data_IF_109713245890
#
_entry.id   IF_109713245890
#
_cell.length_a   1.000
_cell.length_b   1.000
_cell.length_c   1.000
_cell.angle_alpha   90.00
_cell.angle_beta   90.00
_cell.angle_gamma   90.00
#
_symmetry.space_group_name_H-M   'P 1'
#
loop_
_entity.id
_entity.type
_entity.pdbx_description
1 polymer ?
#
# COMPACT_ATOMS: atom_id res chain seq x y z
N UNK A 1 -9.19 -15.64 -41.59
CA UNK A 1 -8.81 -16.31 -39.85
C UNK A 1 -9.90 -17.76 -40.04
N UNK A 2 -9.28 -18.74 -41.14
CA UNK A 2 -9.77 -20.09 -40.85
C UNK A 2 -9.39 -20.95 -40.11
N UNK A 3 -9.38 -20.71 -38.95
CA UNK A 3 -8.99 -21.50 -37.60
C UNK A 3 -10.43 -21.36 -36.59
N UNK A 4 -11.19 -20.27 -36.91
CA UNK A 4 -12.31 -20.43 -35.80
C UNK A 4 -13.50 -21.12 -36.54
N UNK A 5 -13.73 -22.31 -35.27
CA UNK A 5 -14.69 -23.03 -35.07
C UNK A 5 -16.26 -21.53 -34.59
N UNK A 6 -16.61 -22.07 -35.57
CA UNK A 6 -18.16 -20.93 -35.43
C UNK A 6 -19.34 -21.75 -34.61
N UNK A 7 -20.06 -21.15 -33.45
CA UNK A 7 -20.79 -21.78 -32.56
C UNK A 7 -21.89 -20.99 -31.98
N UNK A 8 -22.91 -21.43 -32.43
CA UNK A 8 -24.38 -20.65 -31.75
C UNK A 8 -24.35 -21.58 -30.74
N UNK A 9 -24.92 -20.78 -29.48
CA UNK A 9 -24.92 -21.07 -28.18
C UNK A 9 -25.16 -20.65 -27.14
N UNK A 10 -26.45 -20.89 -26.09
CA UNK A 10 -27.09 -19.68 -25.22
C UNK A 10 -25.62 -19.80 -24.27
N UNK A 11 -25.57 -18.24 -23.30
CA UNK A 11 -24.67 -18.53 -22.23
C UNK A 11 -24.23 -19.46 -21.41
N UNK A 12 -25.85 -19.70 -20.67
CA UNK A 12 -25.94 -20.86 -19.67
C UNK A 12 -24.92 -22.25 -20.34
N UNK A 13 -25.56 -22.70 -21.61
CA UNK A 13 -24.63 -23.74 -22.03
C UNK A 13 -23.40 -23.62 -22.25
N UNK A 14 -23.33 -22.68 -22.74
CA UNK A 14 -21.51 -22.15 -23.17
C UNK A 14 -20.88 -22.13 -22.00
N UNK A 15 -21.25 -21.62 -20.95
CA UNK A 15 -20.62 -21.61 -19.55
C UNK A 15 -20.10 -22.78 -19.04
N UNK A 16 -21.36 -23.80 -19.26
CA UNK A 16 -21.60 -24.80 -18.86
C UNK A 16 -20.56 -26.19 -19.63
N UNK A 17 -20.61 -26.21 -21.05
CA UNK A 17 -19.62 -26.99 -22.07
C UNK A 17 -18.40 -26.90 -22.28
N UNK A 18 -17.89 -25.55 -21.92
CA UNK A 18 -17.08 -25.06 -21.60
C UNK A 18 -15.93 -25.22 -20.34
N UNK A 19 -16.52 -24.78 -19.40
CA UNK A 19 -15.96 -25.07 -18.16
C UNK A 19 -15.83 -23.32 -17.92
N UNK A 20 -16.30 -22.55 -18.18
CA UNK A 20 -16.36 -21.00 -17.77
C UNK A 20 -17.05 -20.19 -16.82
N UNK A 21 -17.25 -21.33 -15.72
CA UNK A 21 -17.75 -20.60 -14.83
C UNK A 21 -17.11 -19.42 -13.43
N UNK A 22 -16.44 -19.35 -14.58
CA UNK A 22 -15.36 -18.02 -13.70
C UNK A 22 -16.07 -16.78 -14.78
N UNK A 23 -16.64 -16.54 -15.66
CA UNK A 23 -17.49 -15.46 -16.12
C UNK A 23 -17.88 -14.31 -15.36
N UNK A 24 -17.75 -13.10 -15.16
CA UNK A 24 -18.37 -12.47 -14.21
C UNK A 24 -20.39 -12.99 -14.86
N UNK A 25 -21.08 -12.35 -14.14
CA UNK A 25 -22.77 -12.66 -14.46
C UNK A 25 -23.03 -11.42 -15.18
N UNK A 26 -22.30 -10.35 -15.44
CA UNK A 26 -22.96 -9.65 -15.92
C UNK A 26 -22.64 -9.75 -17.77
N UNK A 27 -21.90 -10.82 -17.87
CA UNK A 27 -21.92 -10.80 -19.37
C UNK A 27 -23.20 -11.70 -19.84
N UNK A 28 -23.80 -12.30 -18.89
CA UNK A 28 -25.00 -13.06 -19.49
C UNK A 28 -25.99 -12.35 -20.02
N UNK A 29 -26.16 -10.84 -19.74
CA UNK A 29 -27.02 -9.76 -20.55
C UNK A 29 -26.38 -9.29 -21.98
N UNK A 30 -25.00 -9.37 -22.21
CA UNK A 30 -24.30 -9.13 -23.57
C UNK A 30 -24.05 -9.94 -24.10
N UNK A 31 -23.79 -10.93 -23.83
CA UNK A 31 -23.29 -12.40 -24.52
C UNK A 31 -24.72 -12.38 -25.61
N UNK A 32 -24.40 -11.93 -27.18
CA UNK A 32 -25.30 -12.41 -28.62
C UNK A 32 -25.26 -13.99 -28.95
N UNK A 33 -24.91 -14.95 -28.28
CA UNK A 33 -25.16 -16.00 -28.75
C UNK A 33 -24.05 -17.07 -29.22
N UNK A 34 -23.05 -15.82 -30.14
CA UNK A 34 -22.13 -16.54 -30.66
C UNK A 34 -20.76 -16.93 -30.03
N UNK A 35 -20.56 -18.10 -30.00
CA UNK A 35 -18.67 -18.52 -29.39
C UNK A 35 -18.03 -18.33 -30.48
N UNK A 36 -16.71 -18.10 -30.56
CA UNK A 36 -15.47 -18.20 -31.50
C UNK A 36 -14.50 -19.51 -30.95
N UNK A 37 -14.65 -20.30 -31.30
CA UNK A 37 -13.59 -21.55 -30.31
C UNK A 37 -12.13 -21.82 -31.58
N UNK A 38 -10.89 -21.56 -30.91
CA UNK A 38 -10.03 -22.08 -31.61
C UNK A 38 -9.61 -23.27 -30.26
N UNK A 39 -8.85 -24.55 -30.91
CA UNK A 39 -8.96 -26.15 -30.52
C UNK A 39 -7.52 -25.89 -29.97
N UNK A 40 -6.66 -25.55 -30.72
CA UNK A 40 -5.41 -25.71 -31.05
C UNK A 40 -4.42 -24.42 -30.38
N UNK A 41 -3.14 -24.29 -30.05
CA UNK A 41 -2.17 -23.28 -30.15
C UNK A 41 -2.27 -22.09 -31.53
N UNK A 42 -2.72 -21.28 -31.45
CA UNK A 42 -2.55 -20.44 -32.47
C UNK A 42 -1.13 -19.48 -32.33
N UNK A 43 -0.20 -19.20 -33.80
CA UNK A 43 0.38 -18.10 -34.02
C UNK A 43 0.17 -17.34 -34.80
N UNK A 44 -0.40 -16.01 -35.04
CA UNK A 44 0.06 -14.44 -35.57
C UNK A 44 0.90 -13.83 -35.69
N UNK A 45 0.55 -13.25 -36.94
CA UNK A 45 1.91 -12.00 -36.88
C UNK A 45 1.24 -10.88 -35.92
N UNK A 46 0.00 -10.19 -35.78
CA UNK A 46 -0.62 -9.54 -34.94
C UNK A 46 -2.26 -10.00 -34.85
N UNK A 47 -2.82 -9.61 -34.10
CA UNK A 47 -4.74 -9.84 -33.79
C UNK A 47 -4.82 -8.45 -32.88
N UNK A 48 -5.57 -8.22 -34.31
CA UNK A 48 -7.03 -7.12 -33.92
C UNK A 48 -8.18 -7.72 -33.26
N UNK A 49 -8.66 -7.52 -32.15
CA UNK A 49 -10.07 -7.91 -31.60
C UNK A 49 -11.32 -7.46 -32.34
N UNK A 50 -10.91 -6.23 -32.17
CA UNK A 50 -12.02 -5.35 -33.28
C UNK A 50 -12.06 -5.78 -34.50
N UNK A 51 -11.59 -6.31 -35.14
CA UNK A 51 -11.46 -6.83 -36.56
C UNK A 51 -12.50 -7.95 -36.16
N UNK A 52 -12.52 -8.99 -35.60
CA UNK A 52 -13.41 -9.46 -35.37
C UNK A 52 -14.79 -9.91 -35.00
N UNK A 53 -15.19 -8.72 -33.95
CA UNK A 53 -16.39 -8.07 -33.45
C UNK A 53 -16.20 -6.60 -33.28
N UNK A 54 -16.58 -5.86 -33.97
CA UNK A 54 -16.81 -4.55 -33.58
C UNK A 54 -18.12 -4.39 -32.40
N UNK A 55 -19.07 -5.40 -32.97
CA UNK A 55 -20.98 -4.99 -32.33
C UNK A 55 -20.62 -5.43 -30.53
N UNK A 56 -19.33 -6.14 -30.66
CA UNK A 56 -19.51 -6.75 -29.22
C UNK A 56 -20.55 -8.09 -28.81
N UNK A 57 -20.76 -8.33 -27.37
CA UNK A 57 -21.00 -9.60 -27.09
C UNK A 57 -20.56 -11.10 -27.59
N UNK A 58 -19.66 -11.25 -28.63
CA UNK A 58 -19.24 -12.61 -28.85
C UNK A 58 -18.45 -13.24 -27.72
N UNK A 59 -18.06 -14.75 -27.81
CA UNK A 59 -16.95 -14.89 -26.47
C UNK A 59 -16.17 -15.48 -27.62
N UNK A 60 -14.65 -15.25 -27.76
CA UNK A 60 -13.59 -15.62 -28.16
C UNK A 60 -12.43 -16.69 -26.86
N UNK A 61 -13.30 -17.78 -27.34
CA UNK A 61 -12.07 -18.72 -26.75
C UNK A 61 -10.87 -19.86 -27.46
N UNK A 62 -9.95 -19.02 -26.51
CA UNK A 62 -8.67 -19.80 -27.55
C UNK A 62 -8.59 -21.32 -25.88
N UNK A 63 -8.37 -22.60 -26.50
CA UNK A 63 -8.56 -23.58 -25.05
C UNK A 63 -6.67 -23.85 -24.79
N UNK A 64 -5.88 -23.40 -25.85
CA UNK A 64 -4.40 -23.71 -25.79
C UNK A 64 -3.87 -22.24 -25.85
N UNK A 65 -2.67 -22.51 -25.99
CA UNK A 65 -2.06 -21.03 -26.21
C UNK A 65 -1.88 -19.95 -27.27
N UNK A 66 -1.40 -18.91 -27.15
CA UNK A 66 -1.68 -17.83 -28.00
C UNK A 66 -0.32 -17.06 -27.87
N UNK A 67 0.10 -16.85 -29.56
CA UNK A 67 1.25 -16.73 -29.42
C UNK A 67 1.44 -15.91 -30.60
N UNK A 68 1.51 -14.07 -30.18
CA UNK A 68 1.54 -13.09 -31.17
C UNK A 68 2.88 -12.12 -31.47
N UNK A 69 3.21 -12.43 -32.75
CA UNK A 69 4.72 -11.73 -32.87
C UNK A 69 4.88 -10.49 -32.43
N UNK A 70 3.65 -9.62 -32.77
CA UNK A 70 3.65 -7.99 -32.94
C UNK A 70 2.68 -7.87 -31.51
N UNK A 71 1.36 -7.29 -32.16
CA UNK A 71 0.46 -7.30 -31.25
C UNK A 71 -0.61 -7.44 -30.60
N UNK A 72 -0.85 -7.70 -29.82
CA UNK A 72 -2.59 -7.99 -29.29
C UNK A 72 -3.45 -6.87 -29.23
N UNK A 73 -4.07 -6.67 -29.90
CA UNK A 73 -4.94 -5.20 -29.75
C UNK A 73 -6.38 -5.43 -29.53
N UNK A 74 -6.89 -4.52 -28.79
CA UNK A 74 -8.93 -3.99 -28.78
C UNK A 74 -8.52 -2.77 -28.73
N UNK A 75 -9.21 -2.21 -29.01
CA UNK A 75 -9.42 -0.29 -29.13
C UNK A 75 -10.28 0.29 -28.83
N UNK A 76 -11.52 -0.64 -29.08
CA UNK A 76 -13.40 -0.30 -28.80
C UNK A 76 -13.25 -0.01 -27.08
N UNK A 77 -13.92 0.85 -26.99
CA UNK A 77 -14.18 1.81 -25.69
C UNK A 77 -14.86 1.17 -24.87
N UNK A 78 -16.08 0.64 -25.34
CA UNK A 78 -17.10 0.15 -24.79
C UNK A 78 -17.74 -1.17 -25.38
N UNK A 79 -17.71 -2.11 -24.05
CA UNK A 79 -18.10 -3.53 -24.15
C UNK A 79 -17.76 -4.71 -25.65
N UNK A 80 -16.63 -4.17 -26.03
CA UNK A 80 -15.87 -5.25 -26.33
C UNK A 80 -15.75 -7.04 -26.45
N UNK A 81 -15.72 -7.64 -27.33
CA UNK A 81 -15.82 -9.08 -27.19
C UNK A 81 -14.78 -9.64 -26.32
N UNK A 82 -15.63 -11.06 -25.39
CA UNK A 82 -15.07 -11.22 -24.59
C UNK A 82 -13.77 -12.63 -25.06
N UNK A 83 -12.43 -12.18 -24.70
CA UNK A 83 -11.62 -12.94 -24.76
C UNK A 83 -11.26 -13.77 -23.43
N UNK A 84 -11.11 -15.24 -23.56
CA UNK A 84 -10.41 -16.20 -22.98
C UNK A 84 -9.53 -17.01 -23.61
N UNK A 85 -8.47 -17.13 -22.69
CA UNK A 85 -7.05 -17.44 -23.14
C UNK A 85 -6.94 -18.75 -21.81
N UNK A 86 -7.50 -20.07 -22.72
CA UNK A 86 -7.05 -20.58 -20.96
C UNK A 86 -5.92 -21.31 -21.20
N UNK A 87 -4.51 -21.74 -22.39
CA UNK A 87 -3.31 -21.66 -22.02
C UNK A 87 -2.50 -20.13 -21.80
N UNK A 88 -0.95 -20.36 -21.83
CA UNK A 88 -0.42 -19.06 -21.96
C UNK A 88 -0.93 -18.22 -23.49
N UNK A 89 -0.22 -16.33 -23.09
CA UNK A 89 -0.11 -15.71 -23.71
C UNK A 89 1.34 -15.32 -24.17
N UNK A 90 1.45 -15.67 -25.38
CA UNK A 90 2.93 -14.11 -25.85
C UNK A 90 2.71 -13.81 -26.58
N UNK A 91 3.37 -12.20 -26.34
CA UNK A 91 3.02 -11.47 -27.47
C UNK A 91 3.93 -10.29 -27.50
N UNK A 92 4.73 -9.32 -28.50
CA UNK A 92 5.77 -8.11 -28.21
C UNK A 92 4.60 -7.13 -27.31
N UNK A 93 3.89 -6.86 -27.96
CA UNK A 93 2.70 -5.63 -27.37
C UNK A 93 1.29 -6.16 -27.07
N UNK A 94 1.00 -5.66 -25.88
CA UNK A 94 -0.47 -5.73 -25.99
C UNK A 94 -1.20 -4.69 -25.12
N UNK A 95 -2.66 -4.66 -26.29
CA UNK A 95 -3.08 -3.62 -25.03
C UNK A 95 -4.57 -3.49 -25.84
N UNK A 96 -5.50 -3.35 -24.37
CA UNK A 96 -6.46 -3.93 -24.06
C UNK A 96 -7.86 -2.56 -23.76
N UNK A 97 -8.69 -1.98 -24.39
CA UNK A 97 -9.94 -1.43 -24.14
C UNK A 97 -10.68 -2.06 -23.31
N UNK A 98 -12.08 -1.59 -23.74
CA UNK A 98 -13.16 -1.50 -23.27
C UNK A 98 -13.58 -3.43 -23.02
N UNK A 99 -12.89 -4.08 -23.75
CA UNK A 99 -13.19 -5.43 -23.35
C UNK A 99 -12.94 -6.38 -22.02
N UNK A 100 -13.63 -7.29 -22.08
CA UNK A 100 -13.33 -8.52 -21.04
C UNK A 100 -12.34 -9.63 -21.58
N UNK A 101 -10.55 -9.46 -20.75
CA UNK A 101 -10.10 -10.65 -20.98
C UNK A 101 -9.66 -11.13 -19.96
N UNK A 102 -9.60 -12.49 -20.14
CA UNK A 102 -9.26 -13.86 -19.06
C UNK A 102 -8.13 -14.40 -19.56
N UNK A 103 -7.23 -14.53 -18.97
CA UNK A 103 -6.01 -15.30 -19.29
C UNK A 103 -6.10 -16.20 -18.01
N UNK A 104 -6.07 -17.97 -18.35
CA UNK A 104 -5.48 -18.61 -17.22
C UNK A 104 -4.33 -19.49 -17.14
N UNK A 105 -3.64 -19.30 -18.05
CA UNK A 105 -1.99 -19.22 -18.06
C UNK A 105 -0.79 -18.46 -17.82
N UNK A 106 0.31 -18.28 -18.45
CA UNK A 106 1.56 -17.33 -17.68
C UNK A 106 1.09 -16.41 -18.87
N UNK A 107 1.87 -15.16 -18.97
CA UNK A 107 1.48 -13.66 -19.97
C UNK A 107 2.98 -13.43 -20.16
N UNK A 108 3.80 -13.59 -21.36
CA UNK A 108 4.85 -12.84 -21.50
C UNK A 108 4.69 -11.91 -22.39
N UNK A 109 5.01 -10.63 -22.26
CA UNK A 109 4.95 -9.46 -22.82
C UNK A 109 6.89 -9.37 -23.38
N UNK A 110 7.02 -8.78 -24.97
CA UNK A 110 8.29 -8.47 -24.91
C UNK A 110 8.23 -7.24 -24.56
N UNK A 111 7.62 -6.28 -24.53
CA UNK A 111 7.88 -4.79 -24.39
C UNK A 111 6.42 -4.32 -23.29
N UNK A 112 5.14 -3.71 -24.36
CA UNK A 112 4.23 -3.52 -23.04
C UNK A 112 3.14 -3.87 -23.15
N UNK A 113 2.30 -4.02 -21.91
CA UNK A 113 0.91 -4.65 -21.53
C UNK A 113 -0.09 -3.18 -21.23
N UNK A 114 -1.05 -2.83 -21.81
CA UNK A 114 -1.63 -2.19 -21.27
C UNK A 114 -3.15 -2.28 -21.37
N UNK A 115 -3.94 -1.74 -20.02
CA UNK A 115 -5.40 -1.49 -20.04
C UNK A 115 -5.41 -0.17 -20.02
N UNK A 116 -6.66 0.16 -21.08
CA UNK A 116 -7.23 1.18 -21.14
C UNK A 116 -8.44 1.40 -21.03
N UNK A 117 -9.45 2.08 -20.48
CA UNK A 117 -10.47 2.93 -20.70
C UNK A 117 -10.95 2.28 -19.20
N UNK A 118 -12.37 2.80 -18.54
CA UNK A 118 -12.50 2.49 -16.94
C UNK A 118 -13.36 1.20 -16.82
N UNK A 119 -13.88 0.62 -18.74
CA UNK A 119 -14.74 -0.06 -17.78
C UNK A 119 -14.47 -1.38 -19.02
N UNK A 120 -12.92 -1.80 -19.28
CA UNK A 120 -12.12 -2.92 -19.31
C UNK A 120 -11.86 -3.74 -18.22
N UNK A 121 -12.23 -5.25 -18.04
CA UNK A 121 -11.31 -6.62 -17.10
C UNK A 121 -10.25 -6.84 -18.02
N UNK A 122 -8.98 -7.08 -17.36
CA UNK A 122 -7.85 -8.06 -17.70
C UNK A 122 -7.47 -8.46 -16.47
N UNK A 123 -8.13 -9.75 -16.75
CA UNK A 123 -7.78 -10.79 -15.23
C UNK A 123 -6.88 -12.06 -15.86
N UNK A 124 -5.92 -12.27 -15.00
CA UNK A 124 -4.49 -13.24 -15.37
C UNK A 124 -4.30 -14.19 -13.96
N UNK A 125 -4.54 -15.08 -14.15
CA UNK A 125 -4.84 -16.26 -13.19
C UNK A 125 -3.28 -16.41 -13.29
N UNK A 126 -2.14 -16.53 -14.27
CA UNK A 126 -0.79 -16.92 -14.30
C UNK A 126 0.03 -15.78 -14.16
N UNK A 127 1.54 -15.96 -14.10
CA UNK A 127 2.12 -15.02 -13.97
C UNK A 127 2.27 -13.85 -14.98
N UNK A 128 3.16 -12.87 -15.01
CA UNK A 128 2.98 -11.58 -15.92
C UNK A 128 4.21 -11.49 -15.95
N UNK A 129 5.10 -11.24 -17.05
CA UNK A 129 6.56 -10.97 -17.61
C UNK A 129 6.26 -9.35 -18.61
N UNK A 130 6.57 -8.29 -18.13
CA UNK A 130 6.36 -7.88 -19.19
C UNK A 130 7.58 -6.61 -19.04
N UNK A 131 8.26 -5.93 -19.68
CA UNK A 131 8.72 -4.70 -19.82
C UNK A 131 7.97 -3.67 -19.01
N UNK A 132 7.00 -3.21 -19.43
CA UNK A 132 6.14 -2.38 -18.76
C UNK A 132 4.46 -2.74 -18.52
N UNK A 133 3.88 -2.63 -17.12
CA UNK A 133 2.36 -3.25 -17.22
C UNK A 133 1.96 -1.62 -17.27
N UNK A 134 0.91 -1.38 -17.55
CA UNK A 134 0.16 -0.23 -17.50
C UNK A 134 -1.37 -0.32 -17.24
N UNK A 135 -1.39 0.29 -15.86
CA UNK A 135 -2.58 0.10 -15.44
C UNK A 135 -3.38 1.55 -15.25
N UNK A 136 -3.77 2.27 -16.64
CA UNK A 136 -4.59 3.72 -16.25
C UNK A 136 -6.39 3.68 -15.85
N UNK A 137 -6.58 3.34 -15.39
CA UNK A 137 -8.05 3.72 -15.01
C UNK A 137 -8.36 2.57 -15.71
N UNK A 138 -8.17 1.10 -15.46
CA UNK A 138 -8.89 -0.40 -15.88
C UNK A 138 -8.50 -1.56 -14.78
N UNK A 139 -9.88 -2.34 -14.74
CA UNK A 139 -9.85 -3.01 -13.78
C UNK A 139 -8.77 -4.37 -14.07
N UNK A 140 -7.47 -4.31 -13.31
CA UNK A 140 -6.58 -5.13 -14.05
C UNK A 140 -6.12 -5.91 -12.83
N UNK A 141 -6.13 -7.17 -12.88
CA UNK A 141 -6.07 -7.97 -12.07
C UNK A 141 -5.05 -9.14 -12.28
N UNK A 142 -4.14 -9.35 -11.45
CA UNK A 142 -2.95 -10.40 -11.49
C UNK A 142 -2.71 -10.86 -10.24
N UNK A 143 -3.07 -11.90 -10.54
CA UNK A 143 -3.04 -12.73 -8.91
C UNK A 143 -1.93 -13.26 -8.53
N UNK A 144 -1.12 -13.70 -9.30
CA UNK A 144 0.35 -14.43 -9.20
C UNK A 144 1.51 -13.11 -8.15
N UNK A 145 1.91 -12.89 -7.36
CA UNK A 145 2.72 -12.42 -6.79
C UNK A 145 4.10 -12.51 -7.34
N UNK A 146 4.23 -13.15 -7.91
CA UNK A 146 5.84 -13.40 -9.05
C UNK A 146 5.96 -12.42 -10.54
N UNK A 147 5.04 -11.97 -10.21
CA UNK A 147 5.06 -11.33 -12.14
C UNK A 147 6.27 -9.94 -11.91
N UNK A 148 6.71 -10.09 -12.81
CA UNK A 148 7.89 -9.14 -13.53
C UNK A 148 7.66 -7.90 -14.45
N UNK A 149 7.97 -6.52 -14.34
CA UNK A 149 8.40 -5.28 -15.07
C UNK A 149 8.12 -4.62 -14.23
N UNK A 150 7.89 -3.30 -15.06
CA UNK A 150 7.48 -1.99 -14.54
C UNK A 150 6.64 -1.96 -14.74
N UNK A 151 5.89 -1.29 -13.35
CA UNK A 151 4.30 -1.23 -13.34
C UNK A 151 3.72 0.20 -12.91
N UNK A 152 2.81 0.85 -13.81
CA UNK A 152 2.76 2.30 -13.92
C UNK A 152 1.12 1.71 -13.38
N UNK A 153 0.68 2.50 -12.66
CA UNK A 153 -0.72 2.95 -12.14
C UNK A 153 -1.20 2.24 -10.88
N UNK A 154 -1.99 1.79 -10.50
CA UNK A 154 -2.63 1.82 -9.20
C UNK A 154 -1.97 0.37 -7.90
N UNK A 155 -1.10 -0.34 -8.84
CA UNK A 155 -1.32 -1.42 -8.19
C UNK A 155 0.78 -1.20 -7.55
N UNK A 156 1.40 -0.16 -8.53
CA UNK A 156 2.67 0.11 -7.90
C UNK A 156 2.95 1.67 -8.33
N UNK A 157 3.62 2.03 -6.88
CA UNK A 157 3.92 3.78 -7.09
C UNK A 157 5.73 3.59 -7.16
N UNK A 158 6.70 2.44 -6.92
CA UNK A 158 7.73 2.50 -7.62
C UNK A 158 8.16 3.39 -8.84
N UNK A 159 7.31 3.61 -9.84
CA UNK A 159 7.62 4.27 -10.70
C UNK A 159 6.69 5.60 -11.29
N UNK A 160 6.79 6.78 -11.89
CA UNK A 160 5.78 7.59 -11.94
C UNK A 160 5.65 7.71 -13.54
N UNK A 161 4.75 7.48 -14.60
CA UNK A 161 4.69 7.42 -15.96
C UNK A 161 6.00 8.65 -16.93
N UNK A 162 6.04 9.57 -15.96
CA UNK A 162 6.54 10.62 -16.43
C UNK A 162 8.15 10.33 -16.23
N UNK A 163 8.19 9.44 -15.69
CA UNK A 163 9.66 8.72 -15.55
C UNK A 163 10.16 7.52 -16.39
N UNK A 164 9.34 7.32 -16.86
CA UNK A 164 9.22 6.02 -17.52
C UNK A 164 8.90 5.86 -19.15
N UNK A 165 7.88 6.99 -19.36
CA UNK A 165 7.48 7.10 -21.10
C UNK A 165 8.16 8.54 -21.27
N UNK A 166 7.95 8.63 -22.77
CA UNK A 166 8.61 9.45 -23.34
C UNK A 166 7.85 10.74 -23.24
N UNK A 167 8.42 11.98 -23.33
CA UNK A 167 7.94 13.20 -23.65
C UNK A 167 6.49 12.98 -24.39
N UNK A 168 6.57 11.96 -25.60
CA UNK A 168 5.57 12.08 -26.48
C UNK A 168 4.09 11.57 -26.44
N UNK A 169 4.53 10.64 -24.85
CA UNK A 169 3.21 9.45 -24.39
C UNK A 169 2.94 10.04 -23.24
N UNK A 170 3.83 10.95 -22.61
CA UNK A 170 2.48 11.40 -21.56
C UNK A 170 2.55 13.14 -21.47
N UNK A 171 1.80 14.27 -20.92
CA UNK A 171 1.43 15.39 -20.77
C UNK A 171 1.84 15.93 -19.29
N UNK A 172 3.08 16.01 -19.02
CA UNK A 172 3.44 17.01 -18.41
C UNK A 172 2.82 18.14 -17.54
N UNK A 173 1.84 18.77 -18.57
CA UNK A 173 1.24 19.90 -17.85
C UNK A 173 -0.14 19.31 -17.18
N UNK A 174 -0.89 18.08 -18.14
CA UNK A 174 -2.23 17.30 -17.67
C UNK A 174 -1.83 16.31 -16.56
N UNK A 175 -0.44 16.23 -15.95
CA UNK A 175 -0.02 14.92 -15.41
C UNK A 175 -0.48 13.56 -15.99
N UNK A 176 -1.14 13.28 -17.27
CA UNK A 176 -1.71 12.42 -17.96
C UNK A 176 -1.28 11.24 -18.92
N UNK A 177 -1.37 10.54 -19.08
CA UNK A 177 -0.56 9.51 -20.00
C UNK A 177 -1.47 9.92 -21.49
N UNK A 178 -0.66 9.64 -22.59
CA UNK A 178 -1.50 10.14 -24.18
C UNK A 178 -1.74 8.58 -24.60
N UNK A 179 -2.95 7.56 -24.26
CA UNK A 179 -3.50 6.72 -24.58
C UNK A 179 -2.77 6.62 -25.71
N UNK A 180 -3.77 6.96 -27.11
CA UNK A 180 -4.02 7.41 -28.20
C UNK A 180 -2.21 6.71 -29.03
N UNK A 181 -1.64 8.01 -28.57
CA UNK A 181 -0.54 7.75 -29.09
C UNK A 181 0.06 6.35 -28.61
N UNK A 182 0.50 5.92 -27.52
CA UNK A 182 0.91 4.16 -26.72
C UNK A 182 0.15 3.60 -27.67
N UNK A 183 -0.95 3.41 -27.81
CA UNK A 183 -1.62 2.82 -28.81
C UNK A 183 -1.12 2.24 -30.48
N UNK A 184 -0.98 3.59 -30.93
CA UNK A 184 -0.33 3.18 -32.57
C UNK A 184 1.05 3.18 -32.05
N UNK A 185 1.68 3.33 -31.37
CA UNK A 185 2.90 3.23 -30.90
C UNK A 185 2.95 1.36 -30.50
N UNK A 186 2.22 0.62 -29.52
CA UNK A 186 1.95 -0.71 -29.65
C UNK A 186 1.55 -1.38 -31.07
N UNK A 187 0.89 -0.68 -31.98
CA UNK A 187 0.32 -0.92 -32.88
C UNK A 187 1.74 -1.73 -34.06
N UNK A 188 2.44 -0.32 -33.97
CA UNK A 188 3.48 -0.33 -34.89
C UNK A 188 5.09 -1.43 -33.99
N UNK A 189 4.96 -1.42 -33.15
CA UNK A 189 5.62 -2.39 -32.18
C UNK A 189 7.10 -1.41 -31.72
N UNK A 190 6.74 0.28 -31.93
CA UNK A 190 7.56 1.48 -31.20
C UNK A 190 7.42 1.21 -29.82
N UNK A 191 8.49 1.41 -29.24
CA UNK A 191 8.86 1.36 -27.61
C UNK A 191 7.91 2.66 -27.78
N UNK A 192 7.45 2.72 -26.31
CA UNK A 192 7.01 3.88 -25.30
C UNK A 192 8.20 4.70 -24.47
N UNK A 193 9.15 3.41 -24.30
CA UNK A 193 9.80 4.33 -23.20
C UNK A 193 11.04 5.83 -23.23
N UNK A 194 11.30 6.31 -22.18
CA UNK A 194 11.82 7.44 -22.31
C UNK A 194 13.35 7.10 -22.37
N UNK A 195 14.27 7.45 -22.95
CA UNK A 195 15.21 7.42 -23.49
C UNK A 195 16.02 7.68 -21.84
N UNK A 196 17.03 6.77 -21.69
CA UNK A 196 18.22 6.56 -20.39
C UNK A 196 17.33 5.36 -19.29
N UNK A 197 18.46 5.63 -18.34
CA UNK A 197 17.91 4.87 -17.24
C UNK A 197 16.86 5.13 -16.83
N UNK A 198 15.79 4.48 -16.81
CA UNK A 198 14.56 4.68 -15.57
C UNK A 198 14.99 3.91 -14.21
N UNK A 199 14.87 5.00 -13.59
CA UNK A 199 15.45 5.36 -11.87
C UNK A 199 13.96 5.43 -11.12
N UNK A 200 13.55 4.26 -10.38
CA UNK A 200 12.30 4.42 -9.41
C UNK A 200 12.44 5.15 -8.39
N UNK A 201 11.45 5.29 -7.48
CA UNK A 201 11.54 6.76 -6.26
C UNK A 201 12.37 6.02 -5.39
N UNK A 202 12.33 4.67 -5.11
CA UNK A 202 13.41 4.22 -3.94
C UNK A 202 14.34 4.82 -4.20
N UNK A 203 15.27 4.17 -5.90
CA UNK A 203 16.56 4.55 -5.94
C UNK A 203 16.65 6.17 -5.63
N UNK A 204 15.57 6.88 -6.57
CA UNK A 204 15.91 8.54 -6.26
C UNK A 204 16.51 8.80 -4.62
N UNK A 205 15.39 8.40 -3.88
CA UNK A 205 15.64 8.44 -2.46
C UNK A 205 16.74 8.28 -1.84
N UNK A 206 17.29 6.84 -2.17
CA UNK A 206 18.94 6.25 -2.05
C UNK A 206 19.73 7.13 -2.35
N UNK A 207 20.26 7.89 -3.66
CA UNK A 207 21.12 8.49 -4.21
C UNK A 207 21.04 10.14 -3.65
N UNK A 208 19.78 10.22 -3.64
CA UNK A 208 19.37 11.82 -2.61
C UNK A 208 20.13 11.46 -1.20
N UNK A 209 20.02 10.32 -0.78
CA UNK A 209 20.41 10.08 0.46
C UNK A 209 21.73 10.18 0.34
N UNK A 210 22.39 9.00 -0.29
CA UNK A 210 24.15 9.25 -0.15
C UNK A 210 24.99 10.28 -0.89
N UNK A 211 24.29 11.26 -1.66
CA UNK A 211 24.30 12.80 -2.04
C UNK A 211 24.41 13.67 -0.78
N UNK A 212 23.65 13.26 -0.09
CA UNK A 212 23.26 14.26 1.15
C UNK A 212 24.12 14.71 2.07
N UNK A 213 24.78 14.09 2.12
CA UNK A 213 25.69 13.82 3.53
C UNK A 213 25.00 13.51 4.81
N UNK A 214 23.44 13.23 4.47
CA UNK A 214 22.52 13.26 5.36
C UNK A 214 22.40 12.44 5.79
N UNK A 215 21.94 12.02 7.20
CA UNK A 215 21.88 10.87 7.80
C UNK A 215 20.11 9.96 7.76
N UNK A 216 19.43 11.01 7.66
CA UNK A 216 18.03 10.78 7.22
C UNK A 216 17.50 10.43 5.40
N UNK A 217 17.37 8.94 5.70
CA UNK A 217 16.97 8.21 4.04
C UNK A 217 14.71 8.31 4.58
N UNK A 218 14.30 9.30 3.32
CA UNK A 218 12.96 9.18 3.59
C UNK A 218 12.68 8.02 1.95
N UNK A 219 11.50 7.60 2.68
CA UNK A 219 11.08 6.16 1.65
C UNK A 219 9.22 6.46 2.38
N UNK A 220 8.62 7.16 2.92
CA UNK A 220 7.64 7.56 2.98
C UNK A 220 6.75 7.72 1.62
N UNK A 221 5.36 7.63 1.68
CA UNK A 221 4.66 7.81 0.68
C UNK A 221 4.82 6.77 -0.65
N UNK A 222 5.68 5.64 -0.75
CA UNK A 222 5.95 4.89 -2.09
C UNK A 222 5.02 3.92 -2.31
N UNK A 223 4.08 3.66 -1.57
CA UNK A 223 3.32 2.34 -1.74
C UNK A 223 4.16 1.20 -1.41
N UNK A 224 4.43 1.22 -0.55
CA UNK A 224 5.89 0.09 -0.30
C UNK A 224 4.86 -1.26 0.65
N UNK A 225 4.92 -2.49 0.06
CA UNK A 225 4.73 -3.69 0.85
C UNK A 225 5.05 -4.14 1.19
N UNK A 226 6.65 -3.74 0.94
CA UNK A 226 7.92 -4.88 1.92
C UNK A 226 9.06 -3.75 1.53
N UNK A 227 10.29 -4.29 2.68
CA UNK A 227 11.18 -3.18 2.91
C UNK A 227 11.88 -3.69 1.43
N UNK A 228 12.34 -2.71 0.50
CA UNK A 228 13.46 -2.74 -0.99
C UNK A 228 14.72 -3.28 -0.32
N UNK A 229 15.22 -4.47 -0.53
CA UNK A 229 16.40 -4.69 -0.93
C UNK A 229 17.62 -3.53 -0.78
N UNK A 230 17.08 -2.65 -1.61
CA UNK A 230 18.21 -1.70 -2.50
C UNK A 230 18.76 -1.04 -1.34
N UNK A 231 18.14 -0.98 -0.03
CA UNK A 231 18.57 -0.35 1.35
C UNK A 231 19.34 -0.84 2.03
N UNK A 232 19.68 -2.48 2.34
CA UNK A 232 19.87 -3.25 3.23
C UNK A 232 21.63 -3.37 2.94
N UNK A 233 22.64 -2.07 1.72
CA UNK A 233 23.63 -1.81 1.53
C UNK A 233 23.81 -0.40 2.30
N UNK A 234 23.14 0.40 2.64
CA UNK A 234 23.39 1.39 3.29
C UNK A 234 23.59 1.83 4.68
N UNK A 235 24.54 2.48 4.34
CA UNK A 235 25.45 2.53 5.91
C UNK A 235 24.50 3.52 6.30
N UNK A 236 25.17 3.87 7.73
CA UNK A 236 24.81 5.14 8.80
C UNK A 236 23.96 6.14 8.26
N UNK A 237 22.20 4.92 7.86
CA UNK A 237 21.07 5.74 8.15
C UNK A 237 21.00 5.58 9.82
N UNK A 238 20.77 7.18 10.07
CA UNK A 238 20.26 7.56 11.42
C UNK A 238 18.50 7.52 11.53
N UNK A 239 18.12 8.26 10.81
CA UNK A 239 16.81 8.52 10.89
C UNK A 239 16.06 7.65 9.06
N UNK A 240 15.41 6.70 9.18
CA UNK A 240 14.07 5.83 8.58
C UNK A 240 12.79 6.59 8.57
N UNK A 241 12.34 7.38 7.33
CA UNK A 241 10.98 7.51 7.52
C UNK A 241 10.31 6.44 6.53
N UNK A 242 9.49 5.55 6.80
CA UNK A 242 9.08 4.84 5.95
C UNK A 242 6.99 4.75 5.71
N UNK A 243 6.84 6.35 6.61
CA UNK A 243 5.77 6.46 7.08
C UNK A 243 4.68 6.63 5.48
N UNK A 244 3.49 6.29 5.52
CA UNK A 244 2.19 6.21 4.76
C UNK A 244 2.34 4.93 3.46
N UNK A 245 3.32 3.54 4.06
CA UNK A 245 3.59 3.22 3.31
C UNK A 245 2.57 1.20 3.73
N UNK A 246 2.02 0.46 3.04
CA UNK A 246 1.21 -0.47 3.31
C UNK A 246 1.73 -1.62 3.55
N UNK A 247 2.83 -1.55 4.56
CA UNK A 247 3.82 -2.34 4.94
C UNK A 247 2.81 -3.48 5.10
N UNK A 248 2.22 -3.76 6.43
CA UNK A 248 1.41 -4.83 7.33
C UNK A 248 2.39 -5.05 8.16
N UNK A 249 3.40 -5.67 7.84
CA UNK A 249 4.44 -6.29 8.35
C UNK A 249 6.07 -5.95 8.06
N UNK A 250 6.74 -5.02 8.99
CA UNK A 250 8.07 -5.20 9.20
C UNK A 250 9.17 -5.96 8.96
N UNK A 251 10.18 -6.18 7.92
CA UNK A 251 11.42 -7.05 7.88
C UNK A 251 12.58 -6.39 8.21
N UNK A 252 13.70 -5.67 8.83
CA UNK A 252 14.79 -5.39 8.35
C UNK A 252 15.58 -5.92 8.51
N UNK A 253 15.61 -7.42 8.17
CA UNK A 253 16.48 -8.43 8.25
C UNK A 253 17.45 -8.07 7.31
N UNK A 254 18.67 -8.41 7.48
CA UNK A 254 20.03 -7.66 5.82
C UNK A 254 20.13 -6.61 6.18
N UNK A 255 19.36 -5.33 6.67
CA UNK A 255 19.70 -4.04 7.17
C UNK A 255 21.00 -3.27 7.67
N UNK A 256 21.48 -2.47 7.53
CA UNK A 256 22.37 -2.37 8.49
C UNK A 256 21.66 -1.13 9.83
N UNK A 257 21.51 -1.53 10.93
CA UNK A 257 20.62 -0.55 11.64
C UNK A 257 21.66 -0.26 12.70
N UNK A 258 23.10 -0.46 12.87
CA UNK A 258 24.01 -0.20 14.16
C UNK A 258 23.98 1.57 13.89
N UNK A 259 23.66 2.35 13.27
CA UNK A 259 23.50 4.13 13.61
C UNK A 259 21.67 4.34 13.53
N UNK A 260 20.68 3.60 13.63
CA UNK A 260 19.30 3.68 13.67
C UNK A 260 19.00 4.56 14.76
N UNK A 261 18.54 5.75 14.75
CA UNK A 261 18.32 6.38 15.97
C UNK A 261 17.05 6.60 16.26
N UNK A 262 16.19 7.25 14.72
CA UNK A 262 14.92 6.97 14.68
C UNK A 262 13.98 6.13 13.20
N UNK A 263 12.52 5.79 13.57
CA UNK A 263 12.57 5.34 12.94
C UNK A 263 10.79 6.08 13.00
N UNK A 264 9.90 6.03 11.77
CA UNK A 264 8.80 6.30 11.54
C UNK A 264 8.10 5.43 10.97
N UNK A 265 7.40 5.11 11.07
CA UNK A 265 6.17 3.93 10.64
C UNK A 265 4.54 4.14 10.95
N UNK A 266 4.18 5.79 11.27
CA UNK A 266 3.35 6.09 11.29
C UNK A 266 2.11 5.49 10.02
N UNK A 267 1.15 5.09 9.60
CA UNK A 267 0.17 5.23 8.78
C UNK A 267 0.60 3.73 7.85
N UNK A 268 1.37 2.87 8.55
CA UNK A 268 1.94 1.55 7.96
C UNK A 268 0.66 0.40 8.11
N UNK A 269 -0.31 0.48 8.47
CA UNK A 269 -1.15 -0.79 8.33
C UNK A 269 -0.79 -2.02 9.13
N UNK A 270 0.24 -1.33 10.27
CA UNK A 270 0.54 -2.98 10.88
C UNK A 270 -0.08 -3.01 12.13
N UNK A 271 -0.32 -4.52 12.32
CA UNK A 271 -1.45 -5.34 12.95
C UNK A 271 -0.79 -5.46 14.62
N UNK A 272 0.53 -5.55 14.56
CA UNK A 272 1.49 -5.85 15.63
C UNK A 272 2.82 -4.99 16.12
N UNK A 273 3.42 -5.10 16.91
CA UNK A 273 4.86 -3.96 17.33
C UNK A 273 5.68 -4.82 16.52
N UNK A 274 6.55 -4.05 15.57
CA UNK A 274 7.88 -4.82 14.84
C UNK A 274 8.68 -5.43 15.59
N UNK A 275 8.66 -6.63 15.89
CA UNK A 275 9.47 -6.96 16.45
C UNK A 275 11.38 -6.94 16.42
N UNK A 276 11.46 -6.48 14.88
CA UNK A 276 12.24 -6.45 14.17
C UNK A 276 13.41 -5.03 14.85
N UNK A 277 12.64 -4.09 15.43
CA UNK A 277 13.28 -2.96 16.33
C UNK A 277 13.84 -2.95 17.67
N UNK A 278 13.48 -4.22 17.94
CA UNK A 278 14.11 -4.80 19.22
C UNK A 278 15.36 -4.89 18.96
N UNK A 279 15.90 -5.20 18.00
CA UNK A 279 17.49 -5.80 17.62
C UNK A 279 18.23 -4.35 17.47
N UNK A 280 17.61 -3.42 17.11
CA UNK A 280 18.35 -1.71 17.42
C UNK A 280 18.79 -1.07 18.35
N UNK A 281 20.32 -1.35 18.74
CA UNK A 281 20.44 -0.83 20.13
C UNK A 281 20.94 0.56 20.50
N UNK A 282 20.48 1.41 18.80
CA UNK A 282 20.87 2.97 19.20
C UNK A 282 19.14 3.35 18.95
N UNK A 283 18.10 3.02 18.99
CA UNK A 283 17.04 3.35 18.85
C UNK A 283 16.60 4.38 19.97
N UNK A 284 16.61 5.77 19.71
CA UNK A 284 16.11 6.78 20.74
C UNK A 284 13.85 7.42 20.16
N UNK A 285 13.71 7.11 19.36
CA UNK A 285 12.38 7.58 18.52
C UNK A 285 11.64 6.92 17.54
N UNK A 286 10.48 5.70 17.73
CA UNK A 286 10.08 5.24 17.12
C UNK A 286 8.80 6.12 17.03
N UNK A 287 7.88 5.86 15.68
CA UNK A 287 7.02 6.55 15.45
C UNK A 287 6.08 5.15 15.02
N UNK A 288 4.79 5.06 15.35
CA UNK A 288 3.61 3.48 14.88
C UNK A 288 2.46 4.25 15.20
N UNK A 289 2.17 5.37 15.42
CA UNK A 289 1.06 6.15 15.27
C UNK A 289 0.05 6.13 13.55
N UNK A 290 -1.05 5.81 13.98
CA UNK A 290 -1.97 5.90 12.71
C UNK A 290 -1.91 3.90 12.16
N UNK A 291 -1.85 3.28 13.24
CA UNK A 291 -1.59 1.70 13.12
C UNK A 291 -2.86 1.22 13.91
N UNK A 292 -2.95 -0.52 13.57
CA UNK A 292 -3.89 -1.13 14.19
C UNK A 292 -3.63 -1.96 15.55
N UNK A 293 -2.23 -1.50 16.12
CA UNK A 293 -1.63 -2.52 17.33
C UNK A 293 -2.23 -1.78 18.59
N UNK A 294 -2.33 -3.45 19.20
CA UNK A 294 -3.00 -3.22 20.39
C UNK A 294 -2.24 -3.54 21.51
N UNK A 295 -1.13 -3.78 21.27
CA UNK A 295 -0.31 -4.54 22.44
C UNK A 295 1.11 -4.12 21.84
N UNK A 296 2.01 -4.35 22.87
CA UNK A 296 3.74 -4.08 23.14
C UNK A 296 4.46 -5.35 23.27
N UNK A 297 5.49 -5.76 22.75
CA UNK A 297 6.44 -6.74 23.41
C UNK A 297 6.78 -7.01 24.82
N UNK A 298 6.66 -7.72 25.24
CA UNK A 298 7.52 -7.99 26.85
C UNK A 298 8.54 -7.41 26.50
N UNK A 299 9.75 -7.88 25.53
CA UNK A 299 11.35 -7.68 25.60
C UNK A 299 11.44 -5.89 25.52
N UNK A 300 10.61 -5.13 24.80
CA UNK A 300 10.71 -3.77 24.92
C UNK A 300 11.56 -2.67 25.61
N UNK A 301 11.35 -3.22 26.87
CA UNK A 301 12.49 -2.63 27.74
C UNK A 301 13.88 -2.90 27.55
N UNK A 302 14.19 -3.76 26.16
CA UNK A 302 15.17 -4.04 26.32
C UNK A 302 16.26 -2.79 25.05
N UNK A 303 15.01 -1.80 24.35
CA UNK A 303 15.69 -0.83 24.07
C UNK A 303 15.92 0.81 24.89
N UNK A 304 16.74 0.46 25.94
CA UNK A 304 17.83 1.19 26.32
C UNK A 304 17.56 2.63 26.38
N UNK A 305 17.61 2.95 24.74
CA UNK A 305 18.00 4.41 24.73
C UNK A 305 16.49 5.21 24.00
N UNK A 306 15.36 4.40 24.57
CA UNK A 306 14.12 4.76 23.47
C UNK A 306 13.89 5.61 24.50
N UNK A 307 13.57 7.17 23.61
CA UNK A 307 12.73 8.20 24.50
C UNK A 307 11.90 8.34 24.14
N UNK A 308 11.79 8.52 22.69
CA UNK A 308 10.32 9.04 22.26
C UNK A 308 9.46 7.87 22.10
N UNK A 309 8.18 7.47 22.25
CA UNK A 309 7.24 6.46 21.66
C UNK A 309 6.06 7.16 21.26
N UNK A 310 5.32 7.28 20.10
CA UNK A 310 4.09 8.10 19.18
C UNK A 310 3.52 6.52 19.15
N UNK A 311 2.37 6.04 19.70
CA UNK A 311 1.52 5.55 19.51
C UNK A 311 -0.16 5.80 19.18
N UNK A 312 -0.35 7.02 19.09
CA UNK A 312 -1.67 8.00 18.77
C UNK A 312 -2.65 7.16 17.74
N UNK A 313 -3.74 7.01 17.87
CA UNK A 313 -4.23 6.60 16.75
C UNK A 313 -3.76 5.02 16.74
N UNK A 314 -3.99 4.22 17.57
CA UNK A 314 -3.58 2.89 17.84
C UNK A 314 -5.39 2.08 18.29
N UNK A 315 -4.78 0.64 18.55
CA UNK A 315 -6.03 0.42 19.19
C UNK A 315 -5.73 -0.19 20.46
N UNK A 316 -4.88 0.44 21.08
CA UNK A 316 -5.09 0.42 22.69
C UNK A 316 -6.12 0.17 23.86
N UNK A 317 -7.01 -0.66 24.82
CA UNK A 317 -8.11 -0.60 25.51
C UNK A 317 -7.27 -0.54 26.73
N UNK A 318 -6.18 -0.77 26.98
CA UNK A 318 -5.62 -0.83 28.44
C UNK A 318 -4.08 0.07 27.86
N UNK A 319 -3.53 0.91 29.36
CA UNK A 319 -2.35 0.95 29.33
C UNK A 319 -1.29 0.16 29.33
N UNK A 320 -0.49 -0.10 28.98
CA UNK A 320 0.55 -0.82 28.42
C UNK A 320 1.56 -0.94 30.01
N UNK A 321 1.17 -1.72 30.28
CA UNK A 321 2.28 -1.66 31.54
C UNK A 321 3.24 -2.23 31.74
N UNK A 322 3.86 -2.94 30.44
CA UNK A 322 5.40 -2.73 30.34
C UNK A 322 6.14 -1.09 30.08
N UNK A 323 5.48 -0.39 29.86
CA UNK A 323 5.98 1.20 29.44
C UNK A 323 7.09 1.34 30.88
N UNK A 324 6.26 1.00 31.94
CA UNK A 324 6.42 0.76 32.79
C UNK A 324 7.99 0.94 33.42
N UNK A 325 8.34 -0.08 32.64
CA UNK A 325 9.95 -0.90 32.16
C UNK A 325 10.92 -0.04 31.38
N UNK A 326 10.28 0.65 30.83
CA UNK A 326 10.73 1.39 29.64
C UNK A 326 11.78 2.93 30.21
N UNK A 327 12.72 2.66 31.13
CA UNK A 327 13.50 3.40 32.33
C UNK A 327 13.43 5.00 31.71
N UNK A 328 14.01 4.88 30.44
CA UNK A 328 14.15 6.42 29.69
C UNK A 328 13.04 6.99 28.68
N UNK A 329 12.35 7.00 28.79
CA UNK A 329 11.18 6.92 27.89
C UNK A 329 10.81 8.64 28.50
N UNK A 330 10.81 9.65 27.69
CA UNK A 330 10.56 11.19 28.04
C UNK A 330 9.33 11.37 27.56
N UNK A 331 9.09 11.17 26.29
CA UNK A 331 7.66 11.67 25.13
C UNK A 331 7.31 10.18 25.15
N UNK A 332 5.52 10.04 25.41
CA UNK A 332 4.88 8.58 25.01
C UNK A 332 3.59 9.37 24.52
N UNK A 333 2.79 9.38 22.96
CA UNK A 333 1.51 9.83 23.10
C UNK A 333 0.65 8.38 22.31
N UNK A 334 -0.32 8.47 23.42
CA UNK A 334 -1.08 7.33 23.13
C UNK A 334 -2.11 7.83 23.17
N UNK A 335 -2.72 9.31 22.53
CA UNK A 335 -3.93 9.71 22.10
C UNK A 335 -4.48 9.23 21.32
N UNK A 336 -5.84 9.48 21.36
CA UNK A 336 -6.95 8.53 20.32
C UNK A 336 -7.04 7.00 19.90
N UNK A 337 -6.94 6.62 21.12
CA UNK A 337 -6.85 4.64 20.69
C UNK A 337 -8.42 4.21 20.76
N UNK A 338 -9.47 4.60 21.52
CA UNK A 338 -10.59 3.67 21.57
C UNK A 338 -11.63 4.81 21.95
N UNK A 339 -12.98 4.62 22.36
CA UNK A 339 -14.09 5.32 22.69
C UNK A 339 -14.10 4.00 23.98
N UNK A 340 -13.70 2.90 24.18
CA UNK A 340 -14.10 2.03 25.25
C UNK A 340 -12.32 1.82 26.06
N UNK A 341 -11.32 3.01 25.80
CA UNK A 341 -10.26 2.64 26.80
C UNK A 341 -10.32 2.88 27.95
N UNK A 342 -9.75 1.68 29.20
CA UNK A 342 -9.52 2.25 30.51
C UNK A 342 -8.08 2.15 30.88
N UNK A 343 -7.50 3.27 30.91
CA UNK A 343 -6.44 3.58 31.35
C UNK A 343 -5.89 3.89 32.76
N UNK A 344 -6.02 2.81 33.65
CA UNK A 344 -5.07 3.25 34.73
C UNK A 344 -3.82 3.18 34.61
N UNK A 345 -3.34 4.44 34.51
CA UNK A 345 -1.61 4.49 34.99
C UNK A 345 -1.37 4.77 36.78
N UNK A 346 -1.73 3.63 37.55
CA UNK A 346 -0.95 3.01 39.24
C UNK A 346 0.40 3.27 39.31
N UNK A 347 1.35 3.53 38.25
CA UNK A 347 2.42 3.75 38.54
C UNK A 347 3.45 4.66 37.96
N UNK A 348 4.41 5.69 38.54
CA UNK A 348 5.35 6.74 38.24
C UNK A 348 6.00 5.79 36.78
N UNK A 349 5.90 6.97 35.72
CA UNK A 349 6.96 6.25 34.45
C UNK A 349 8.15 7.74 35.10
N UNK A 350 9.09 7.10 35.46
CA UNK A 350 10.03 7.44 36.22
C UNK A 350 10.99 8.92 35.20
N UNK A 351 10.77 8.65 34.03
CA UNK A 351 11.83 9.32 32.97
C UNK A 351 10.49 10.30 32.27
N UNK A 352 9.55 9.99 32.37
CA UNK A 352 8.64 10.52 31.39
C UNK A 352 8.09 12.07 31.91
N UNK A 353 8.80 13.21 30.70
CA UNK A 353 7.90 14.67 30.72
C UNK A 353 6.93 15.09 29.83
N UNK A 354 6.57 14.18 28.78
CA UNK A 354 5.44 14.49 27.96
C UNK A 354 4.51 13.18 27.98
N UNK A 355 3.26 13.04 28.11
CA UNK A 355 2.39 12.18 28.27
C UNK A 355 1.27 12.65 27.66
N UNK A 356 0.89 12.52 26.16
CA UNK A 356 -0.22 12.55 25.86
C UNK A 356 -1.24 11.72 25.58
N UNK A 357 -2.78 11.82 25.60
CA UNK A 357 -3.51 10.73 26.21
C UNK A 357 -5.43 11.74 25.71
N UNK A 358 -4.81 12.33 24.81
CA UNK A 358 -5.81 13.20 24.43
C UNK A 358 -7.10 11.97 23.72
N UNK A 359 -8.26 12.39 23.58
CA UNK A 359 -9.21 11.62 22.78
C UNK A 359 -9.55 9.91 23.33
N UNK A 360 -9.33 9.74 24.73
CA UNK A 360 -9.12 8.42 25.25
C UNK A 360 -10.28 8.74 26.27
N UNK A 361 -11.35 7.09 26.29
CA UNK A 361 -12.04 7.16 27.05
C UNK A 361 -11.45 7.03 28.85
N UNK A 362 -12.17 7.01 29.42
CA UNK A 362 -11.75 6.60 31.11
C UNK A 362 -10.47 7.13 31.38
N UNK A 363 -9.68 7.95 31.67
CA UNK A 363 -7.90 8.03 31.73
C UNK A 363 -8.53 7.91 33.27
N UNK A 364 -7.60 7.05 34.38
CA UNK A 364 -7.29 7.46 35.57
C UNK A 364 -5.46 6.83 35.96
N UNK A 365 -5.29 8.32 36.15
CA UNK A 365 -3.85 8.80 36.98
C UNK A 365 -4.18 8.45 38.70
N UNK A 366 -3.41 7.45 39.06
CA UNK A 366 -3.54 7.36 40.61
C UNK A 366 -1.94 7.42 41.25
N UNK A 367 -1.04 7.34 40.32
CA UNK A 367 0.27 7.22 41.24
C UNK A 367 0.90 8.98 40.67
N UNK A 368 1.61 9.62 41.14
CA UNK A 368 2.00 10.80 40.66
C UNK A 368 3.66 11.02 39.67
N UNK A 369 3.43 11.92 38.54
CA UNK A 369 4.16 11.85 38.04
C UNK A 369 5.41 12.44 37.91
N UNK A 370 6.58 12.29 38.89
CA UNK A 370 7.18 13.43 39.11
C UNK A 370 8.05 14.26 38.44
N UNK A 371 8.44 13.78 37.48
CA UNK A 371 9.27 14.57 36.01
C UNK A 371 8.32 15.04 34.89
N UNK A 372 6.93 14.17 35.43
CA UNK A 372 6.02 15.30 33.69
C UNK A 372 6.16 16.62 34.15
N UNK A 373 6.04 17.24 32.93
CA UNK A 373 5.99 18.57 32.83
C UNK A 373 4.75 18.95 31.57
N UNK A 374 4.07 18.58 30.53
CA UNK A 374 3.24 18.30 30.33
C UNK A 374 2.40 16.87 29.68
N UNK A 375 1.03 16.92 30.37
CA UNK A 375 -0.04 16.62 30.23
C UNK A 375 -1.28 17.10 29.28
N UNK A 376 -1.29 16.09 28.11
CA UNK A 376 -3.01 16.61 27.31
C UNK A 376 -4.03 14.93 27.73
N UNK A 377 -4.92 15.26 28.38
CA UNK A 377 -6.05 14.76 29.07
C UNK A 377 -6.92 15.22 28.03
N UNK A 378 -7.35 16.31 27.26
CA UNK A 378 -8.11 16.69 26.34
C UNK A 378 -9.23 15.66 25.77
N UNK A 379 -10.67 15.82 25.34
CA UNK A 379 -11.36 14.86 25.02
C UNK A 379 -11.42 13.46 25.70
N UNK A 380 -10.73 13.08 27.00
CA UNK A 380 -11.08 12.38 27.65
C UNK A 380 -12.34 11.85 28.18
N UNK A 381 -13.46 12.54 28.31
CA UNK A 381 -14.82 12.55 29.05
C UNK A 381 -14.71 12.29 30.16
N UNK A 382 -13.48 12.64 31.06
CA UNK A 382 -13.50 12.87 32.79
C UNK A 382 -14.42 13.77 33.06
N UNK A 383 -14.85 12.67 34.63
CA UNK A 383 -15.87 13.22 35.30
C UNK A 383 -15.64 14.12 36.52
N UNK A 384 -14.02 13.71 36.98
CA UNK A 384 -12.77 13.92 38.11
C UNK A 384 -11.56 14.72 37.68
N UNK A 385 -10.73 15.08 38.27
CA UNK A 385 -9.96 15.34 38.10
C UNK A 385 -8.74 14.41 38.94
N UNK A 386 -7.68 13.81 38.26
CA UNK A 386 -6.69 13.25 38.92
C UNK A 386 -5.93 13.32 40.00
N UNK A 387 -6.41 13.47 41.26
CA UNK A 387 -5.56 14.23 42.20
C UNK A 387 -4.12 13.74 42.67
N UNK A 388 -3.69 12.59 42.34
CA UNK A 388 -2.21 11.82 42.04
C UNK A 388 -1.40 12.81 41.69
N UNK A 389 -2.22 13.98 40.16
CA UNK A 389 -1.41 15.07 40.03
C UNK A 389 -0.69 15.73 40.62
N UNK A 390 -1.40 16.29 41.35
CA UNK A 390 -0.97 17.48 42.59
C UNK A 390 -0.03 17.79 43.47
N UNK A 391 0.69 15.95 42.97
CA UNK A 391 2.03 15.41 43.69
C UNK A 391 2.89 15.39 42.56
N UNK A 392 2.78 16.16 40.98
CA UNK A 392 3.65 15.99 39.68
C UNK A 392 4.30 17.53 39.87
N UNK A 393 5.15 17.47 40.92
CA UNK A 393 5.54 18.98 40.87
C UNK A 393 6.42 19.87 39.73
N UNK A 394 6.28 19.05 38.54
CA UNK A 394 7.20 20.12 37.77
C UNK A 394 6.38 19.96 36.27
N UNK A 395 4.78 19.60 36.84
CA UNK A 395 3.51 19.99 35.45
C UNK A 395 3.55 21.68 35.12
N UNK A 396 3.84 21.67 33.90
CA UNK A 396 3.03 23.25 34.10
C UNK A 396 2.82 23.41 32.86
N UNK A 397 2.47 21.96 31.68
CA UNK A 397 1.36 22.33 30.49
C UNK A 397 0.24 21.39 30.84
N UNK A 398 -0.39 21.50 31.20
CA UNK A 398 -1.98 21.00 31.45
C UNK A 398 -3.23 21.11 30.82
N UNK A 399 -3.45 20.07 29.62
CA UNK A 399 -4.41 20.70 28.92
C UNK A 399 -5.27 19.15 29.10
N UNK A 400 -6.80 19.95 29.41
CA UNK A 400 -8.04 19.42 30.20
C UNK A 400 -9.61 19.74 29.23
N UNK A 401 -9.07 20.24 28.05
CA UNK A 401 -10.13 20.79 27.43
C UNK A 401 -10.54 19.77 26.94
N UNK A 402 -12.30 20.15 26.78
CA UNK A 402 -13.47 19.04 26.26
C UNK A 402 -13.50 18.02 27.54
N UNK A 403 -12.98 18.08 28.41
CA UNK A 403 -13.87 17.39 29.45
C UNK A 403 -15.02 17.42 30.16
N UNK A 404 -16.60 17.42 28.97
CA UNK A 404 -17.63 17.85 29.42
C UNK A 404 -18.13 17.25 30.23
N UNK A 405 -17.52 16.33 31.08
CA UNK A 405 -18.75 15.59 32.16
C UNK A 405 -17.80 16.13 33.76
N UNK A 406 -16.67 16.45 33.33
CA UNK A 406 -15.88 17.72 34.53
C UNK A 406 -16.70 19.24 34.89
N UNK A 407 -17.14 18.64 36.29
CA UNK A 407 -18.44 20.39 36.71
C UNK A 407 -17.29 21.08 37.56
N UNK A 408 -16.18 20.30 38.09
CA UNK A 408 -15.79 20.93 39.13
C UNK A 408 -14.66 20.53 39.19
N UNK A 409 -13.34 21.72 39.81
CA UNK A 409 -12.06 21.03 40.32
C UNK A 409 -12.11 20.77 41.38
N UNK A 410 -11.10 20.53 41.98
CA UNK A 410 -11.25 19.68 43.48
C UNK A 410 -10.24 20.32 44.37
N UNK A 411 -10.42 20.69 45.51
CA UNK A 411 -9.98 21.73 46.35
C UNK A 411 -8.55 21.58 46.14
N UNK A 412 -8.03 20.33 45.99
CA UNK A 412 -6.43 19.89 45.92
C UNK A 412 -6.07 20.44 44.43
N UNK A 413 -6.64 20.79 43.61
CA UNK A 413 -5.68 21.39 42.32
C UNK A 413 -5.31 22.41 42.42
N UNK A 414 -6.14 23.19 43.70
CA UNK A 414 -4.77 24.33 44.47
C UNK A 414 -3.03 24.03 44.75
N UNK A 415 -2.82 22.68 45.00
CA UNK A 415 -1.68 22.43 45.04
C UNK A 415 -0.93 21.96 43.98
N UNK A 416 -1.42 22.31 43.06
CA UNK A 416 -0.06 22.09 41.57
C UNK A 416 0.29 23.69 41.84
N UNK A 417 1.86 23.46 42.10
CA UNK A 417 2.94 24.36 41.80
C UNK A 417 3.70 25.49 41.18
N UNK A 418 3.02 24.83 39.48
CA UNK A 418 3.95 25.84 38.52
C UNK A 418 2.21 25.59 37.78
#
# INVERSE_FOLDING_TARGET
MNFFERINISFSDCVKKYHLEFLPSYLEDYYNGRLLRVKESVTLDSLEIDDIDEMGGTIILFEKDLIIENALTQSNVDYGPTVIVKGNVSAKNIAFGGACIIIKGDVTVEQTMIGIYNHGVINITGKVTAEYIISDDHCFSIYDKGSKGIFLGFQDLRYHAKDVLSGKYYDDAEENIKIDKIIEAIKKGNSIKKNGNIVSQVQKAIDKFKASKNAKLNLSNLNLTEMPEEIFQLENIKELDLSNNPLKELSLKGMQTDHLKSINLACCSLTEFPIDILNINQIESIDLSFNTISSLPEELPVLNQLKKLLLSHCNFTEFPCILYQVVNLEYLDLGFQDEETLFLIDKALQSLKVLLLSGNANINITAPQPKLYELNISHCLMDTFPIALTKSTHLTHLDMSYNHKMRWLPDEFSELKN
#
